data_IF_178086549785
#
_entry.id   IF_178086549785
#
_cell.length_a   1.000
_cell.length_b   1.000
_cell.length_c   1.000
_cell.angle_alpha   90.00
_cell.angle_beta   90.00
_cell.angle_gamma   90.00
#
_symmetry.space_group_name_H-M   'P 1'
#
loop_
_entity.id
_entity.type
_entity.pdbx_description
1 polymer ?
#
# COMPACT_ATOMS: atom_id res chain seq x y z
N UNK A 1 -56.53 -6.80 19.91
CA UNK A 1 -56.04 -8.38 19.03
C UNK A 1 -56.10 -7.54 17.22
N UNK A 2 -55.13 -7.75 17.10
CA UNK A 2 -55.02 -7.86 15.30
C UNK A 2 -53.93 -6.62 14.71
N UNK A 3 -52.89 -6.22 15.51
CA UNK A 3 -51.87 -6.82 14.39
C UNK A 3 -51.89 -5.65 13.04
N UNK A 4 -51.03 -4.71 12.76
CA UNK A 4 -49.44 -4.97 12.93
C UNK A 4 -49.65 -4.86 11.11
N UNK A 5 -48.72 -3.33 10.68
CA UNK A 5 -47.37 -3.64 9.19
C UNK A 5 -48.65 -3.40 8.65
N UNK A 6 -48.06 -2.33 7.40
CA UNK A 6 -47.21 -1.05 7.11
C UNK A 6 -46.46 -2.03 5.81
N UNK A 7 -46.96 -1.82 4.68
CA UNK A 7 -46.74 -1.55 3.52
C UNK A 7 -44.60 -1.22 3.35
N UNK A 8 -44.01 -2.12 3.59
CA UNK A 8 -42.90 -1.39 2.82
C UNK A 8 -41.75 -2.63 1.80
N UNK A 9 -41.29 -1.96 0.52
CA UNK A 9 -40.93 -2.77 -0.15
C UNK A 9 -39.68 -3.41 -0.52
N UNK A 10 -39.36 -4.13 -1.06
CA UNK A 10 -37.85 -5.16 -1.37
C UNK A 10 -36.80 -4.21 -1.96
N UNK A 11 -36.38 -3.26 -1.33
CA UNK A 11 -35.95 -2.56 -2.74
C UNK A 11 -34.40 -2.56 -2.39
N UNK A 12 -33.53 -3.47 -2.12
CA UNK A 12 -31.57 -3.08 -1.88
C UNK A 12 -31.58 -4.91 -2.90
N UNK A 13 -32.50 -5.61 -3.31
CA UNK A 13 -31.92 -6.85 -4.47
C UNK A 13 -31.62 -5.98 -6.06
N UNK A 14 -31.82 -5.21 -6.65
CA UNK A 14 -32.00 -4.28 -7.78
C UNK A 14 -30.25 -3.55 -7.98
N UNK A 15 -30.05 -3.18 -6.79
CA UNK A 15 -28.88 -2.06 -7.20
C UNK A 15 -27.62 -3.01 -7.37
N UNK A 16 -27.36 -4.15 -7.42
CA UNK A 16 -26.22 -5.04 -6.98
C UNK A 16 -26.75 -5.83 -8.41
N UNK A 17 -27.25 -6.06 -9.04
CA UNK A 17 -27.88 -6.65 -10.60
C UNK A 17 -27.60 -5.18 -11.71
N UNK A 18 -27.58 -4.63 -11.25
CA UNK A 18 -27.19 -3.07 -12.21
C UNK A 18 -26.17 -3.03 -12.83
N UNK A 19 -25.06 -3.08 -11.96
CA UNK A 19 -23.84 -3.02 -12.02
C UNK A 19 -23.18 -3.85 -12.70
N UNK A 20 -23.52 -5.31 -12.53
CA UNK A 20 -23.41 -6.65 -13.45
C UNK A 20 -23.93 -6.46 -14.88
N UNK A 21 -25.08 -5.90 -15.08
CA UNK A 21 -24.83 -5.94 -16.64
C UNK A 21 -24.59 -4.25 -17.57
N UNK A 22 -23.83 -3.84 -17.13
CA UNK A 22 -22.85 -2.62 -17.62
C UNK A 22 -21.40 -2.71 -18.00
N UNK A 23 -21.02 -4.42 -18.02
CA UNK A 23 -19.40 -5.29 -19.15
C UNK A 23 -20.07 -5.93 -19.84
N UNK A 24 -19.32 -5.19 -20.56
CA UNK A 24 -19.40 -6.18 -21.72
C UNK A 24 -18.39 -7.29 -21.69
N UNK A 25 -18.67 -8.53 -22.75
CA UNK A 25 -18.00 -9.41 -22.04
C UNK A 25 -16.47 -9.10 -23.54
N UNK A 26 -16.21 -8.07 -24.09
CA UNK A 26 -14.82 -7.38 -24.52
C UNK A 26 -14.21 -6.76 -23.62
N UNK A 27 -15.10 -6.17 -22.23
CA UNK A 27 -14.37 -5.07 -21.20
C UNK A 27 -13.67 -6.04 -20.51
N UNK A 28 -14.10 -7.07 -20.26
CA UNK A 28 -13.69 -8.38 -19.46
C UNK A 28 -11.92 -8.73 -20.64
N UNK A 29 -11.61 -8.67 -21.19
CA UNK A 29 -10.61 -9.40 -21.77
C UNK A 29 -9.73 -7.78 -22.68
N UNK A 30 -10.17 -6.59 -22.24
CA UNK A 30 -10.00 -5.48 -22.35
C UNK A 30 -8.13 -5.32 -21.72
N UNK A 31 -7.17 -5.41 -21.89
CA UNK A 31 -5.77 -5.52 -21.17
C UNK A 31 -5.67 -3.68 -20.84
N UNK A 32 -6.11 -3.78 -19.22
CA UNK A 32 -6.16 -2.31 -18.49
C UNK A 32 -4.78 -1.86 -18.25
N UNK A 33 -3.63 -2.77 -18.75
CA UNK A 33 -2.33 -2.17 -18.77
C UNK A 33 -1.21 -3.04 -19.19
N UNK A 34 -0.53 -2.20 -19.52
CA UNK A 34 0.52 -2.90 -20.69
C UNK A 34 1.62 -3.66 -19.33
N UNK A 35 2.17 -4.22 -19.38
CA UNK A 35 3.66 -4.91 -18.44
C UNK A 35 4.62 -4.12 -18.23
N UNK A 36 4.67 -3.55 -17.21
CA UNK A 36 5.71 -2.06 -16.54
C UNK A 36 6.82 -2.63 -16.97
N UNK A 37 7.97 -3.47 -15.80
CA UNK A 37 8.98 -3.86 -16.19
C UNK A 37 9.55 -4.19 -17.87
N UNK A 38 10.87 -4.01 -17.88
CA UNK A 38 11.76 -3.89 -18.99
C UNK A 38 12.41 -5.73 -18.64
N UNK A 39 11.62 -6.84 -19.21
CA UNK A 39 12.07 -8.04 -19.36
C UNK A 39 12.77 -8.47 -20.48
N UNK A 40 13.52 -8.75 -20.29
CA UNK A 40 14.75 -9.70 -21.38
C UNK A 40 14.69 -10.91 -20.83
N UNK A 41 14.07 -11.62 -21.85
CA UNK A 41 14.65 -13.27 -21.48
C UNK A 41 13.57 -13.92 -20.19
N UNK A 42 13.06 -13.54 -19.89
CA UNK A 42 12.14 -13.82 -18.25
C UNK A 42 12.44 -13.32 -17.24
N UNK A 43 14.14 -12.47 -17.54
CA UNK A 43 14.30 -11.88 -16.15
C UNK A 43 14.20 -9.81 -16.28
N UNK A 44 13.62 -9.74 -14.80
CA UNK A 44 13.52 -8.06 -14.91
C UNK A 44 15.30 -7.57 -14.90
N UNK A 45 15.54 -6.65 -15.64
CA UNK A 45 16.74 -6.25 -15.92
C UNK A 45 16.90 -4.57 -16.28
N UNK A 46 15.91 -3.72 -15.17
CA UNK A 46 15.84 -2.52 -15.19
C UNK A 46 17.03 -1.69 -14.57
N UNK A 47 17.99 -2.53 -13.92
CA UNK A 47 19.36 -1.73 -13.62
C UNK A 47 20.59 -2.45 -15.28
N UNK A 48 20.94 -1.13 -15.71
CA UNK A 48 22.14 -1.00 -16.70
C UNK A 48 23.38 -2.12 -16.11
N UNK A 49 24.00 -1.35 -15.10
CA UNK A 49 24.86 -2.06 -14.30
C UNK A 49 24.96 -3.52 -13.67
N UNK A 50 25.45 -4.57 -14.20
CA UNK A 50 25.42 -5.79 -13.48
C UNK A 50 25.59 -5.93 -12.96
N UNK A 51 27.01 -5.47 -12.04
CA UNK A 51 27.41 -5.29 -10.62
C UNK A 51 26.03 -4.60 -9.40
N UNK A 52 25.50 -3.83 -10.02
CA UNK A 52 24.02 -3.61 -9.14
C UNK A 52 22.83 -4.06 -8.99
N UNK A 53 22.97 -5.23 -9.74
CA UNK A 53 21.75 -5.92 -10.12
C UNK A 53 21.67 -7.11 -8.82
N UNK A 54 20.48 -7.62 -8.64
CA UNK A 54 19.86 -8.19 -7.66
C UNK A 54 20.76 -7.92 -6.20
N UNK A 55 21.24 -9.58 -5.54
CA UNK A 55 21.98 -9.22 -4.22
C UNK A 55 23.44 -8.66 -4.03
N UNK A 56 23.78 -8.85 -5.71
CA UNK A 56 25.45 -7.82 -5.53
C UNK A 56 24.72 -6.26 -5.48
N UNK A 57 23.80 -5.45 -6.38
CA UNK A 57 23.93 -4.29 -5.93
C UNK A 57 23.60 -4.01 -4.57
N UNK A 58 22.33 -5.09 -3.86
CA UNK A 58 22.08 -4.44 -2.57
C UNK A 58 22.99 -4.84 -1.15
N UNK A 59 23.70 -5.96 -1.44
CA UNK A 59 25.08 -5.25 -0.85
C UNK A 59 25.39 -4.18 -1.21
N UNK A 60 26.41 -4.12 -2.36
CA UNK A 60 26.86 -2.60 -2.16
C UNK A 60 26.09 -1.52 -1.68
N UNK A 61 24.65 -1.35 -1.55
CA UNK A 61 24.09 0.05 -1.25
C UNK A 61 24.31 -0.19 0.44
N UNK A 62 24.31 -1.87 1.10
CA UNK A 62 24.71 -1.96 2.54
C UNK A 62 26.07 -1.43 2.81
N UNK A 63 26.76 -1.58 1.86
CA UNK A 63 28.22 -1.24 2.08
C UNK A 63 28.51 0.43 2.14
N UNK A 64 27.53 0.96 1.22
CA UNK A 64 27.95 2.60 0.89
C UNK A 64 27.16 3.33 2.40
N UNK A 65 25.42 2.32 2.61
CA UNK A 65 24.94 3.14 3.82
C UNK A 65 25.64 3.34 5.65
N UNK A 66 26.74 2.40 5.17
CA UNK A 66 27.50 1.56 6.83
C UNK A 66 28.45 2.27 6.56
N UNK A 67 29.40 2.90 5.47
CA UNK A 67 30.74 3.09 5.46
C UNK A 67 30.62 4.48 5.57
N UNK A 68 30.08 4.89 4.37
CA UNK A 68 30.38 6.60 3.90
C UNK A 68 28.75 7.63 4.75
N UNK A 69 30.19 8.36 5.19
CA UNK A 69 28.98 9.47 6.34
C UNK A 69 28.29 10.14 6.07
N UNK A 70 28.49 10.86 4.41
CA UNK A 70 27.46 11.37 4.01
C UNK A 70 25.84 10.71 3.23
N UNK A 71 26.36 9.90 3.10
CA UNK A 71 25.23 8.70 2.97
C UNK A 71 24.38 8.35 3.93
N UNK A 72 24.98 7.68 5.06
CA UNK A 72 24.44 7.62 6.54
C UNK A 72 23.65 8.83 6.69
N UNK A 73 24.61 10.37 6.92
CA UNK A 73 23.71 10.95 7.73
C UNK A 73 22.89 11.83 6.66
N UNK A 74 22.75 11.31 5.11
CA UNK A 74 21.00 11.55 4.19
C UNK A 74 20.12 10.61 4.59
N UNK A 75 20.12 9.27 4.97
CA UNK A 75 19.27 8.14 5.20
C UNK A 75 19.14 8.27 6.62
N UNK A 76 19.58 9.05 7.73
CA UNK A 76 19.47 9.20 8.83
C UNK A 76 18.61 10.60 8.85
N UNK A 77 18.88 11.34 8.42
CA UNK A 77 17.61 12.94 8.02
C UNK A 77 16.53 12.49 7.48
N UNK A 78 16.55 11.22 6.61
CA UNK A 78 15.25 11.16 6.22
C UNK A 78 14.13 9.95 6.92
N UNK A 79 14.92 9.18 7.79
CA UNK A 79 14.54 8.46 9.20
C UNK A 79 13.80 9.16 10.06
N UNK A 80 14.12 10.16 10.37
CA UNK A 80 14.39 11.19 11.85
C UNK A 80 12.89 12.20 11.45
N UNK A 81 12.79 12.65 9.85
CA UNK A 81 11.75 13.36 9.21
C UNK A 81 10.52 12.34 9.43
N UNK A 82 10.55 11.21 9.03
CA UNK A 82 9.62 10.53 9.31
C UNK A 82 8.96 9.83 10.81
N UNK A 83 10.25 9.81 11.09
CA UNK A 83 9.66 9.49 12.65
C UNK A 83 8.93 10.74 13.56
N UNK A 84 9.28 11.89 12.93
CA UNK A 84 9.05 13.34 13.70
C UNK A 84 7.39 13.60 12.89
N UNK A 85 6.92 12.49 12.72
CA UNK A 85 5.68 13.43 12.17
C UNK A 85 4.13 12.33 12.73
N UNK A 86 3.03 13.10 13.20
CA UNK A 86 2.20 12.40 13.58
C UNK A 86 1.37 11.87 12.75
N UNK A 87 0.64 10.75 12.48
CA UNK A 87 -0.19 9.92 11.54
C UNK A 87 -1.05 10.27 11.98
N UNK A 88 -2.16 10.53 11.40
CA UNK A 88 -3.42 10.25 11.77
C UNK A 88 -4.65 9.94 10.46
N UNK A 89 -5.51 8.80 10.43
CA UNK A 89 -6.42 8.00 9.32
C UNK A 89 -7.32 9.72 9.14
N UNK A 90 -8.08 9.90 7.82
CA UNK A 90 -8.96 10.58 7.26
C UNK A 90 -10.17 10.03 6.72
N UNK A 91 -11.42 10.23 7.19
CA UNK A 91 -12.85 9.28 6.58
C UNK A 91 -12.46 9.77 5.27
N UNK A 92 -12.90 8.54 4.39
CA UNK A 92 -13.54 8.66 2.69
C UNK A 92 -14.38 9.41 2.62
N UNK A 93 -15.23 9.71 3.11
CA UNK A 93 -16.34 10.70 3.14
C UNK A 93 -16.98 11.40 4.39
N UNK A 94 -17.81 11.88 4.46
CA UNK A 94 -19.44 12.24 5.38
C UNK A 94 -19.90 11.12 6.36
N UNK A 95 -20.07 10.04 5.74
CA UNK A 95 -20.79 9.09 5.49
C UNK A 95 -20.75 8.49 7.01
N UNK A 96 -21.48 7.78 7.98
CA UNK A 96 -21.24 6.96 9.53
C UNK A 96 -20.87 6.17 8.87
N UNK A 97 -20.59 5.24 7.76
CA UNK A 97 -19.59 3.90 7.86
C UNK A 97 -18.45 4.74 7.22
N UNK A 98 -18.20 5.44 6.63
CA UNK A 98 -16.70 6.29 6.60
C UNK A 98 -16.03 6.31 7.87
N UNK A 99 -16.25 7.34 8.90
CA UNK A 99 -16.03 7.20 9.87
C UNK A 99 -15.86 6.60 10.71
N UNK A 100 -16.47 4.94 10.84
CA UNK A 100 -16.52 3.97 11.53
C UNK A 100 -14.70 3.45 11.03
N UNK A 101 -15.07 3.25 9.82
CA UNK A 101 -13.86 2.75 8.78
C UNK A 101 -12.46 3.53 9.28
N UNK A 102 -12.79 4.66 9.45
CA UNK A 102 -11.64 5.86 10.08
C UNK A 102 -10.99 5.43 11.46
N UNK A 103 -11.99 5.36 12.01
CA UNK A 103 -11.25 4.92 13.42
C UNK A 103 -11.23 3.96 13.56
N UNK A 104 -11.53 2.67 12.77
CA UNK A 104 -11.09 1.42 13.14
C UNK A 104 -9.53 1.33 12.40
N UNK A 105 -9.35 2.00 11.47
CA UNK A 105 -7.80 2.18 11.19
C UNK A 105 -6.58 2.67 11.82
N UNK A 106 -7.29 3.54 12.54
CA UNK A 106 -6.56 4.30 14.20
C UNK A 106 -6.06 3.24 15.14
N UNK A 107 -7.38 2.55 15.57
CA UNK A 107 -7.51 1.44 16.63
C UNK A 107 -6.45 0.42 16.14
N UNK A 108 -6.17 0.22 14.96
CA UNK A 108 -5.17 -0.66 14.43
C UNK A 108 -3.76 -0.29 14.48
N UNK A 109 -4.05 1.27 14.12
CA UNK A 109 -2.43 1.64 14.46
C UNK A 109 -1.70 1.64 15.94
N UNK A 110 -2.57 1.98 16.47
CA UNK A 110 -2.28 1.80 18.11
C UNK A 110 -2.54 0.46 18.62
N UNK A 111 -3.17 -0.42 17.91
CA UNK A 111 -3.16 -2.20 18.63
C UNK A 111 -2.32 -3.04 17.85
N UNK A 112 -1.03 -2.51 17.51
CA UNK A 112 -0.02 -3.22 16.82
C UNK A 112 0.82 -4.04 17.86
N UNK A 113 1.39 -5.31 17.50
CA UNK A 113 2.64 -5.50 18.82
C UNK A 113 3.86 -5.04 18.61
N UNK A 114 3.80 -4.44 17.26
CA UNK A 114 4.97 -3.40 17.40
C UNK A 114 4.92 -2.17 17.53
N UNK A 115 5.69 -0.79 17.81
CA UNK A 115 5.47 0.50 17.97
C UNK A 115 5.00 0.91 16.32
N UNK A 116 4.41 1.44 16.41
CA UNK A 116 4.10 2.28 14.87
C UNK A 116 5.73 3.17 14.50
N UNK A 117 6.18 3.23 15.20
CA UNK A 117 7.74 3.99 14.40
C UNK A 117 8.57 2.42 13.93
N UNK A 118 8.53 1.50 14.52
CA UNK A 118 9.12 0.47 14.27
C UNK A 118 8.83 -0.08 13.10
N UNK A 119 7.80 0.05 12.74
CA UNK A 119 7.02 -0.54 11.09
C UNK A 119 7.40 0.39 10.39
N UNK A 120 7.57 1.55 10.21
CA UNK A 120 8.69 2.74 9.44
C UNK A 120 9.83 1.98 9.45
N UNK A 121 10.45 2.08 10.51
CA UNK A 121 12.13 1.47 10.03
C UNK A 121 12.19 0.07 9.23
N UNK A 122 11.30 -0.95 9.10
CA UNK A 122 11.05 -1.78 8.21
C UNK A 122 10.60 -1.13 6.98
N UNK A 123 9.15 -0.09 7.02
CA UNK A 123 9.54 0.56 5.32
C UNK A 123 10.66 1.38 5.28
N UNK A 124 11.02 1.97 5.78
CA UNK A 124 12.23 3.01 5.27
C UNK A 124 13.58 2.09 4.69
N UNK A 125 13.33 0.53 4.66
CA UNK A 125 14.36 -0.07 4.25
C UNK A 125 14.65 0.01 2.38
N UNK A 126 12.79 0.38 2.05
CA UNK A 126 12.76 0.48 0.54
C UNK A 126 14.09 1.93 0.02
N UNK A 127 13.84 3.04 0.97
CA UNK A 127 15.03 4.13 0.57
C UNK A 127 16.48 3.90 0.02
N UNK A 128 17.02 2.44 0.74
CA UNK A 128 18.47 2.23 0.25
C UNK A 128 18.14 1.06 -0.84
N UNK A 129 17.17 -0.13 -1.11
CA UNK A 129 17.03 -0.99 -1.74
C UNK A 129 15.77 -0.83 -2.84
N UNK A 130 14.90 0.02 -2.84
CA UNK A 130 14.22 0.15 -3.59
C UNK A 130 12.74 -0.60 -2.75
N UNK A 131 12.93 -1.91 -2.43
CA UNK A 131 11.84 -1.91 -1.88
C UNK A 131 11.54 -2.50 -0.36
N UNK A 132 10.82 -2.83 0.49
CA UNK A 132 10.94 -3.53 1.64
C UNK A 132 10.13 -5.10 1.79
N UNK A 133 10.68 -5.85 2.44
CA UNK A 133 9.62 -6.96 3.02
C UNK A 133 8.86 -6.78 4.05
N UNK A 134 7.87 -7.56 3.73
CA UNK A 134 5.98 -7.72 4.72
C UNK A 134 6.57 -8.72 5.05
N UNK A 135 6.32 -9.34 6.97
CA UNK A 135 5.16 -10.79 6.38
C UNK A 135 3.78 -10.82 6.17
#
# INVERSE_FOLDING_TARGET
>A
MDDDNGQEAPVQTQEAVALTEALTPTDALKELGSAGPRRHGGIIAEEFLVELQGVSGARTYAEMSRNDPIIGAILFGIETVFRSVDWFTVPGGETEPDKKASDFLNTCMDDMSHTWTALFDNILSMVPYGYAPFE
#
